data_IF_617062593806
#
_entry.id   IF_617062593806
#
_cell.length_a   1.000
_cell.length_b   1.000
_cell.length_c   1.000
_cell.angle_alpha   90.00
_cell.angle_beta   90.00
_cell.angle_gamma   90.00
#
_symmetry.space_group_name_H-M   'P 1'
#
loop_
_entity.id
_entity.type
_entity.pdbx_description
1 polymer ?
#
# COMPACT_ATOMS: atom_id res chain seq x y z
N UNK A 1 -3.97 20.94 -19.27
CA UNK A 1 -4.08 21.53 -17.41
C UNK A 1 -3.67 20.43 -17.16
N UNK A 2 -1.91 20.76 -16.71
CA UNK A 2 -1.17 20.43 -15.84
C UNK A 2 -2.07 20.16 -14.20
N UNK A 3 -2.21 18.94 -13.74
CA UNK A 3 -2.84 18.98 -12.50
C UNK A 3 -1.55 18.81 -11.31
N UNK A 4 -1.13 19.96 -10.79
CA UNK A 4 0.02 19.92 -9.53
C UNK A 4 -0.34 19.24 -8.77
N UNK A 5 0.67 18.96 -7.68
CA UNK A 5 0.77 17.91 -6.54
C UNK A 5 -0.43 18.21 -5.88
N UNK A 6 -1.78 17.03 -6.24
CA UNK A 6 -3.09 17.37 -5.50
C UNK A 6 -2.88 18.00 -3.95
N UNK A 7 -3.11 18.55 -3.38
CA UNK A 7 -3.31 19.07 -2.44
C UNK A 7 -4.26 18.32 -1.76
N UNK A 8 -4.69 17.11 -1.69
CA UNK A 8 -6.00 16.61 -1.71
C UNK A 8 -5.93 17.03 0.37
N UNK A 9 -7.42 17.15 0.40
CA UNK A 9 -7.36 17.48 2.11
C UNK A 9 -7.42 15.74 2.83
N UNK A 10 -6.76 15.91 3.73
CA UNK A 10 -6.56 14.25 4.31
C UNK A 10 -6.96 14.37 5.38
N UNK A 11 -7.46 13.59 6.21
CA UNK A 11 -7.46 13.37 7.96
C UNK A 11 -7.33 11.46 8.13
N UNK A 12 -6.91 11.77 9.36
CA UNK A 12 -6.55 10.57 10.04
C UNK A 12 -8.00 10.57 10.53
N UNK A 13 -8.13 9.26 10.40
CA UNK A 13 -9.75 8.59 11.27
C UNK A 13 -9.19 7.59 12.68
N UNK A 14 -8.84 6.75 12.41
CA UNK A 14 -9.06 5.57 13.56
C UNK A 14 -7.66 4.31 13.58
N UNK A 15 -6.99 4.13 14.37
CA UNK A 15 -5.76 3.03 14.05
C UNK A 15 -7.23 1.72 15.03
N UNK A 16 -7.53 0.67 14.07
CA UNK A 16 -8.13 -0.62 14.40
C UNK A 16 -7.16 -1.64 14.95
N UNK A 17 -7.25 -2.15 15.40
CA UNK A 17 -6.45 -3.36 15.90
C UNK A 17 -7.75 -4.31 16.14
N UNK A 18 -8.96 -4.65 15.61
CA UNK A 18 -9.74 -5.64 15.65
C UNK A 18 -10.96 -5.20 14.57
N UNK A 19 -11.28 -5.66 14.14
CA UNK A 19 -12.48 -5.92 13.31
C UNK A 19 -13.82 -4.83 13.05
N UNK A 20 -14.13 -5.18 14.71
CA UNK A 20 -15.07 -4.18 15.47
C UNK A 20 -15.15 -2.56 15.53
N UNK A 21 -13.46 -2.38 15.30
CA UNK A 21 -12.99 -0.77 15.35
C UNK A 21 -13.10 -0.33 13.75
N UNK A 22 -13.26 -0.72 12.75
CA UNK A 22 -13.69 -0.82 11.35
C UNK A 22 -14.82 0.39 11.93
N UNK A 23 -14.07 1.62 10.75
CA UNK A 23 -14.97 2.66 10.66
C UNK A 23 -16.25 2.31 9.50
N UNK A 24 -17.73 2.83 9.12
CA UNK A 24 -18.71 2.39 8.78
C UNK A 24 -17.85 2.79 7.12
N UNK A 25 -18.52 2.26 6.22
CA UNK A 25 -17.76 1.79 5.03
C UNK A 25 -17.98 2.88 4.52
N UNK A 26 -16.76 3.34 3.31
CA UNK A 26 -16.62 4.65 2.51
C UNK A 26 -17.22 4.16 1.10
N UNK A 27 -17.39 5.10 0.09
CA UNK A 27 -17.29 5.34 -1.31
C UNK A 27 -16.58 4.01 -1.65
N UNK A 28 -15.45 4.34 -1.37
CA UNK A 28 -14.11 3.21 -2.11
C UNK A 28 -12.85 3.56 -1.38
N UNK A 29 -12.77 1.84 -0.89
CA UNK A 29 -11.09 1.92 0.12
C UNK A 29 -10.41 1.67 -0.72
N UNK A 30 -8.89 2.08 -0.95
CA UNK A 30 -8.14 1.24 -1.15
C UNK A 30 -7.01 1.28 0.16
N UNK A 31 -6.67 0.02 -0.07
CA UNK A 31 -5.33 -0.81 1.03
C UNK A 31 -4.02 -0.84 0.66
N UNK A 32 -3.46 -0.36 1.28
CA UNK A 32 -1.64 -0.80 1.24
C UNK A 32 -1.08 -1.25 1.89
N UNK A 33 -0.53 -2.13 1.39
CA UNK A 33 0.36 -3.69 2.09
C UNK A 33 1.52 -3.92 1.45
N UNK A 34 2.35 -4.13 2.16
CA UNK A 34 3.33 -4.56 2.37
C UNK A 34 4.50 -4.87 3.35
N UNK A 35 5.77 -5.20 2.85
CA UNK A 35 6.74 -5.52 4.32
C UNK A 35 6.81 -4.12 4.99
N UNK A 36 7.30 -4.31 6.21
CA UNK A 36 7.94 -3.35 6.80
C UNK A 36 8.99 -2.55 6.40
N UNK A 37 9.05 -1.47 6.11
CA UNK A 37 9.97 -0.38 5.49
C UNK A 37 10.27 -0.38 3.70
N UNK A 38 9.29 -0.79 3.51
CA UNK A 38 9.22 -0.56 1.87
C UNK A 38 8.60 0.69 1.56
N UNK A 39 8.62 1.49 2.34
CA UNK A 39 7.66 2.70 2.07
C UNK A 39 6.72 2.75 1.63
N UNK A 40 5.76 2.03 2.50
CA UNK A 40 4.13 2.21 2.52
C UNK A 40 3.59 3.47 2.97
N UNK A 41 3.62 4.22 4.06
CA UNK A 41 3.86 5.16 4.65
C UNK A 41 3.99 6.68 4.44
N UNK A 42 5.14 6.80 3.52
CA UNK A 42 5.47 7.42 2.77
C UNK A 42 5.18 7.73 1.64
N UNK A 43 4.70 6.51 0.81
CA UNK A 43 4.26 6.76 -0.76
C UNK A 43 2.45 7.92 0.02
N UNK A 44 1.97 7.10 0.66
CA UNK A 44 0.56 7.29 1.29
C UNK A 44 0.43 8.83 1.58
N UNK A 45 1.75 9.31 2.38
CA UNK A 45 1.78 10.88 2.54
C UNK A 45 2.17 11.84 1.10
N UNK A 46 2.60 10.79 0.25
CA UNK A 46 3.25 11.51 -1.03
C UNK A 46 1.90 11.60 -2.20
N UNK A 47 1.17 10.43 -1.95
CA UNK A 47 -0.22 10.05 -2.48
C UNK A 47 -1.39 11.27 -2.29
N UNK A 48 -1.72 11.87 -0.85
CA UNK A 48 -2.36 12.60 -0.38
C UNK A 48 -1.52 13.94 -0.42
N UNK A 49 -0.51 14.21 -0.28
CA UNK A 49 0.64 15.40 -0.32
C UNK A 49 0.46 15.94 0.89
N UNK A 50 0.08 15.43 2.13
CA UNK A 50 0.26 15.71 3.45
C UNK A 50 1.26 15.04 4.10
N UNK A 51 2.61 15.55 4.36
CA UNK A 51 4.27 15.26 5.05
C UNK A 51 3.55 14.92 6.86
N UNK A 52 3.43 13.67 7.10
CA UNK A 52 3.30 12.53 8.19
C UNK A 52 2.36 12.57 8.53
N UNK A 53 1.03 12.42 8.25
CA UNK A 53 -0.16 12.18 8.30
C UNK A 53 -0.22 10.31 8.62
N UNK A 54 1.03 9.96 7.42
CA UNK A 54 0.51 8.40 8.09
C UNK A 54 2.09 8.51 8.34
N UNK A 55 2.17 7.73 9.87
CA UNK A 55 3.60 7.63 10.66
C UNK A 55 4.49 6.60 10.13
N UNK A 56 5.63 7.40 9.53
CA UNK A 56 6.48 6.66 8.85
C UNK A 56 7.69 6.45 10.21
N UNK A 57 7.59 4.80 10.34
CA UNK A 57 8.51 4.56 11.73
C UNK A 57 9.83 3.78 11.10
N UNK A 58 10.97 4.31 11.31
CA UNK A 58 12.03 3.32 10.98
C UNK A 58 12.06 2.38 11.91
N UNK A 59 11.71 2.06 13.28
CA UNK A 59 11.13 0.74 13.79
C UNK A 59 10.70 -0.31 13.38
N UNK A 60 11.29 -1.17 13.06
CA UNK A 60 10.06 -2.38 12.91
C UNK A 60 9.03 -2.78 13.51
N UNK A 61 8.20 -3.17 13.31
CA UNK A 61 6.62 -3.60 13.95
C UNK A 61 5.51 -2.84 14.85
N UNK A 62 5.73 -1.13 14.43
CA UNK A 62 5.26 -0.69 15.14
C UNK A 62 3.90 0.03 14.57
N UNK A 63 3.53 -0.78 13.70
CA UNK A 63 1.93 -0.69 12.78
C UNK A 63 1.49 -2.17 13.25
N UNK A 64 1.13 -2.84 14.46
CA UNK A 64 -0.04 -3.75 14.22
C UNK A 64 -1.56 -3.40 14.39
N UNK A 65 -2.08 -2.36 13.84
CA UNK A 65 -3.43 -1.47 13.36
C UNK A 65 -3.30 -1.15 11.96
N UNK A 66 -4.84 -1.30 11.99
CA UNK A 66 -5.21 -1.00 10.09
C UNK A 66 -5.62 0.78 10.84
N UNK A 67 -4.69 1.48 10.49
CA UNK A 67 -4.83 2.83 10.51
C UNK A 67 -5.72 3.76 8.71
N UNK A 68 -6.81 4.13 8.99
CA UNK A 68 -7.68 5.00 8.28
C UNK A 68 -7.55 5.67 8.07
N UNK A 69 -7.82 6.63 7.03
CA UNK A 69 -7.77 8.32 6.47
C UNK A 69 -8.59 8.29 5.23
N UNK A 70 -9.04 9.42 5.60
CA UNK A 70 -10.21 10.04 4.97
C UNK A 70 -9.37 10.89 4.04
N UNK A 71 -9.84 10.94 2.50
CA UNK A 71 -9.14 11.26 1.48
C UNK A 71 -10.27 12.07 0.61
N UNK A 72 -10.28 13.22 -0.19
CA UNK A 72 -11.08 13.82 -0.67
C UNK A 72 -11.60 13.32 -1.81
N UNK A 73 -12.90 13.29 -2.20
CA UNK A 73 -13.15 12.86 -3.83
C UNK A 73 -13.89 11.39 -3.20
N UNK A 74 -14.07 11.01 -2.06
CA UNK A 74 -14.86 10.14 -1.20
C UNK A 74 -14.13 8.71 -1.35
N UNK A 75 -12.46 8.80 -1.02
CA UNK A 75 -11.89 7.64 -1.02
C UNK A 75 -11.63 7.38 0.64
N UNK A 76 -10.87 6.49 0.57
CA UNK A 76 -10.74 5.91 2.18
C UNK A 76 -9.25 5.38 1.83
N UNK A 77 -8.21 5.98 1.89
CA UNK A 77 -6.68 5.19 2.84
C UNK A 77 -6.33 4.26 3.74
N UNK A 78 -6.12 3.00 3.48
CA UNK A 78 -6.16 1.87 4.70
C UNK A 78 -4.32 1.77 4.77
N UNK A 79 -4.00 1.93 5.49
CA UNK A 79 -2.37 1.05 5.93
C UNK A 79 -2.61 0.30 6.91
N UNK A 80 -2.87 -0.90 5.85
CA UNK A 80 -2.59 -2.18 6.39
C UNK A 80 -1.23 -2.51 7.51
N UNK A 81 -1.08 -3.19 8.31
CA UNK A 81 0.18 -3.84 9.11
C UNK A 81 1.44 -4.28 8.45
N UNK A 82 2.21 -3.91 8.61
CA UNK A 82 3.51 -4.30 7.52
C UNK A 82 3.89 -6.01 8.03
N UNK A 83 3.54 -6.77 6.62
CA UNK A 83 4.39 -7.97 7.30
C UNK A 83 5.47 -8.61 6.88
N UNK A 84 6.10 -9.54 7.28
CA UNK A 84 7.66 -9.85 7.37
C UNK A 84 8.46 -9.47 8.79
N UNK A 85 8.24 -8.85 9.63
CA UNK A 85 8.87 -8.98 11.21
C UNK A 85 8.82 -10.68 11.92
N UNK A 86 10.07 -10.70 11.83
CA UNK A 86 10.65 -12.07 12.80
C UNK A 86 10.30 -11.81 14.34
N UNK A 87 10.03 -10.30 14.67
CA UNK A 87 9.95 -10.46 16.25
C UNK A 87 8.87 -9.21 16.36
N UNK A 88 7.54 -10.75 16.47
CA UNK A 88 6.07 -10.38 17.21
C UNK A 88 6.60 -11.26 18.38
N UNK A 89 6.46 -10.98 19.68
CA UNK A 89 6.25 -12.05 20.39
C UNK A 89 5.34 -13.16 20.26
N UNK A 90 6.39 -13.69 20.33
CA UNK A 90 5.29 -15.50 19.86
C UNK A 90 4.43 -15.91 20.63
N UNK A 91 3.38 -15.10 21.13
CA UNK A 91 2.22 -14.79 22.15
C UNK A 91 1.30 -14.41 21.56
N UNK A 92 1.34 -14.10 19.89
CA UNK A 92 -0.26 -13.73 19.27
C UNK A 92 0.62 -14.05 17.80
N UNK A 93 1.01 -14.84 16.71
CA UNK A 93 1.46 -14.60 15.39
C UNK A 93 0.06 -14.16 14.57
N UNK A 94 -1.79 -14.73 15.22
CA UNK A 94 -2.38 -15.00 14.74
C UNK A 94 -3.47 -13.45 14.31
N UNK A 95 -3.46 -12.88 15.26
CA UNK A 95 -4.37 -11.90 15.66
C UNK A 95 -4.12 -10.75 14.40
N UNK A 96 -3.01 -10.44 14.07
CA UNK A 96 -2.64 -9.22 12.78
C UNK A 96 -3.01 -9.92 11.47
N UNK A 97 -2.66 -11.31 11.51
CA UNK A 97 -2.91 -12.00 10.06
C UNK A 97 -4.97 -11.99 10.09
N UNK A 98 -5.21 -12.47 10.87
CA UNK A 98 -6.52 -12.55 11.18
C UNK A 98 -7.39 -10.80 10.98
N UNK A 99 -6.54 -9.95 11.25
CA UNK A 99 -7.39 -8.31 10.78
C UNK A 99 -7.97 -8.55 9.39
N UNK A 100 -5.58 -8.65 8.88
CA UNK A 100 -5.97 -8.30 7.61
C UNK A 100 -6.69 -9.16 6.68
N UNK A 101 -6.81 -10.45 7.04
CA UNK A 101 -7.72 -11.16 6.10
C UNK A 101 -9.11 -10.96 6.39
N UNK A 102 -9.89 -10.58 7.45
CA UNK A 102 -10.84 -9.63 7.65
C UNK A 102 -11.15 -8.69 7.02
N UNK A 103 -10.63 -8.03 6.84
CA UNK A 103 -10.34 -6.26 6.04
C UNK A 103 -10.66 -7.10 4.36
N UNK A 104 -9.42 -7.67 4.08
CA UNK A 104 -9.67 -7.92 2.32
C UNK A 104 -10.96 -8.94 2.65
N UNK A 105 -11.52 -9.89 2.90
CA UNK A 105 -12.12 -10.46 2.66
C UNK A 105 -13.76 -9.70 2.82
N UNK A 106 -14.02 -9.46 4.04
CA UNK A 106 -15.16 -8.89 4.38
C UNK A 106 -15.76 -7.44 4.21
N UNK A 107 -14.40 -6.64 3.87
CA UNK A 107 -15.05 -5.01 3.40
C UNK A 107 -15.57 -4.80 2.02
N UNK A 108 -16.82 -4.63 2.11
CA UNK A 108 -17.30 -4.29 0.70
C UNK A 108 -16.81 -3.07 0.34
N UNK A 109 -16.44 -1.99 0.81
CA UNK A 109 -15.47 -0.78 0.36
C UNK A 109 -14.32 -0.65 -0.40
N UNK A 110 -14.21 -1.92 -0.06
CA UNK A 110 -12.20 -2.49 -0.44
C UNK A 110 -12.84 -2.24 -2.37
N UNK A 111 -11.99 -1.69 -3.07
CA UNK A 111 -11.65 -1.57 -4.19
C UNK A 111 -10.42 -1.69 -5.15
N UNK A 112 -9.83 -1.15 -4.46
CA UNK A 112 -8.12 -1.75 -4.92
C UNK A 112 -6.93 -2.19 -3.62
N UNK A 113 -6.37 -3.24 -3.80
CA UNK A 113 -4.99 -3.28 -2.92
C UNK A 113 -3.67 -2.83 -3.57
N UNK A 114 -3.32 -2.05 -3.13
CA UNK A 114 -1.69 -2.03 -3.47
C UNK A 114 -0.57 -2.36 -3.18
N UNK A 115 -0.21 -3.73 -3.70
CA UNK A 115 1.23 -4.17 -3.13
C UNK A 115 2.56 -3.02 -3.15
N UNK A 116 2.91 -3.05 -1.86
CA UNK A 116 4.32 -1.75 -1.64
C UNK A 116 5.39 -2.39 -1.70
N UNK A 117 6.13 -2.41 -2.81
CA UNK A 117 8.15 -3.40 -3.17
C UNK A 117 8.93 -2.54 -3.11
N UNK A 118 10.14 -2.71 -2.63
CA UNK A 118 11.44 -1.60 -2.39
C UNK A 118 11.74 -2.51 -3.81
N UNK A 119 12.14 -1.09 -4.99
CA UNK A 119 12.97 -0.99 -6.19
C UNK A 119 14.48 -2.26 -5.88
N UNK A 120 14.72 -2.08 -4.63
CA UNK A 120 16.29 -2.56 -4.47
C UNK A 120 16.15 -3.92 -4.27
N UNK A 121 14.73 -4.89 -3.46
CA UNK A 121 14.87 -5.58 -2.86
C UNK A 121 13.94 -6.79 -3.61
N UNK A 122 13.01 -6.27 -4.84
CA UNK A 122 11.88 -6.81 -5.63
C UNK A 122 11.25 -7.82 -4.83
N UNK A 123 10.55 -8.58 -5.00
CA UNK A 123 9.38 -9.57 -4.62
C UNK A 123 10.27 -10.53 -3.69
N UNK A 124 10.22 -10.58 -2.62
CA UNK A 124 9.97 -11.62 -1.61
C UNK A 124 8.84 -12.87 -1.28
N UNK A 125 9.45 -13.65 -0.52
CA UNK A 125 8.61 -15.25 -0.32
C UNK A 125 6.90 -14.56 0.03
N UNK A 126 7.04 -13.85 1.33
CA UNK A 126 5.75 -13.26 2.03
C UNK A 126 4.84 -11.94 0.72
N UNK A 127 5.79 -11.02 -0.16
CA UNK A 127 5.50 -10.74 -1.25
C UNK A 127 3.94 -11.75 -1.82
N UNK A 128 5.11 -12.66 -2.46
CA UNK A 128 4.71 -13.94 -3.64
C UNK A 128 3.30 -14.42 -2.86
N UNK A 129 3.43 -15.02 -1.71
CA UNK A 129 2.25 -15.33 -0.99
C UNK A 129 0.99 -14.59 -0.95
N UNK A 130 1.61 -13.12 -0.35
CA UNK A 130 0.13 -12.46 -0.18
C UNK A 130 -0.40 -11.75 -1.83
N UNK A 131 0.82 -11.93 -3.20
CA UNK A 131 0.13 -11.79 -4.40
C UNK A 131 -0.59 -12.77 -4.57
N UNK A 132 -0.70 -14.24 -4.49
CA UNK A 132 -0.88 -15.56 -4.90
C UNK A 132 -2.47 -15.37 -4.12
N UNK A 133 -2.56 -15.32 -3.14
CA UNK A 133 -3.22 -15.19 -2.00
C UNK A 133 -4.25 -13.90 -2.18
N UNK A 134 -4.02 -12.94 -3.01
CA UNK A 134 -5.06 -11.62 -3.68
C UNK A 134 -5.61 -12.59 -4.68
N UNK A 135 -4.72 -13.02 -5.81
CA UNK A 135 -5.38 -13.82 -7.34
C UNK A 135 -6.78 -14.75 -6.92
N UNK A 136 -5.97 -15.50 -5.61
CA UNK A 136 -7.16 -16.43 -5.47
C UNK A 136 -8.20 -16.31 -4.73
N UNK A 137 -8.12 -15.26 -4.38
CA UNK A 137 -9.47 -14.37 -3.54
C UNK A 137 -10.35 -13.45 -4.89
N UNK A 138 -9.61 -12.83 -5.72
CA UNK A 138 -9.94 -12.40 -7.10
C UNK A 138 -9.99 -10.83 -6.34
N UNK A 139 -9.21 -10.40 -5.55
CA UNK A 139 -9.11 -8.86 -5.20
C UNK A 139 -8.14 -8.60 -5.88
N UNK A 140 -8.78 -7.25 -6.62
CA UNK A 140 -8.34 -6.47 -7.57
C UNK A 140 -7.00 -5.62 -6.44
N UNK A 141 -5.86 -5.91 -7.71
CA UNK A 141 -4.84 -4.78 -6.80
C UNK A 141 -3.49 -4.51 -7.98
N UNK A 142 -2.70 -3.70 -7.59
CA UNK A 142 -1.98 -3.05 -8.48
C UNK A 142 -0.49 -3.37 -6.99
N UNK A 143 0.93 -2.98 -7.76
CA UNK A 143 1.65 -3.00 -7.79
C UNK A 143 2.32 -1.39 -8.23
N UNK A 144 2.94 -1.06 -6.53
CA UNK A 144 3.71 -0.10 -6.49
C UNK A 144 4.88 -0.16 -6.10
N UNK A 145 6.01 -0.05 -7.32
CA UNK A 145 7.63 0.09 -6.97
C UNK A 145 8.21 0.99 -6.12
N UNK A 146 8.59 1.02 -5.17
CA UNK A 146 8.92 2.25 -4.59
C UNK A 146 10.91 2.47 -4.38
N UNK A 147 10.52 3.90 -4.00
CA UNK A 147 12.52 3.99 -3.85
C UNK A 147 13.22 3.59 -5.13
N UNK A 148 12.72 4.06 -6.24
CA UNK A 148 13.47 3.98 -7.86
C UNK A 148 14.59 4.88 -7.57
N UNK A 149 14.18 6.27 -6.84
CA UNK A 149 15.73 7.09 -6.17
C UNK A 149 16.93 6.39 -6.03
N UNK A 150 16.79 5.78 -5.51
CA UNK A 150 18.03 4.61 -4.52
C UNK A 150 18.97 3.44 -5.71
N UNK A 151 18.33 4.21 -6.71
CA UNK A 151 18.75 2.52 -7.80
C UNK A 151 20.18 3.55 -8.95
N UNK A 152 21.52 3.47 -8.78
CA UNK A 152 21.86 4.32 -9.14
C UNK A 152 22.41 4.74 -10.59
N UNK A 153 22.27 3.77 -11.26
CA UNK A 153 22.20 3.34 -12.88
C UNK A 153 21.34 2.82 -13.00
N UNK A 154 21.55 3.08 -14.60
CA UNK A 154 20.74 2.91 -15.37
C UNK A 154 20.25 1.00 -15.47
N UNK A 155 21.56 0.43 -15.55
CA UNK A 155 21.25 -1.02 -15.50
C UNK A 155 20.58 -1.27 -14.34
N UNK A 156 20.98 -1.28 -12.92
CA UNK A 156 20.42 -1.40 -11.70
C UNK A 156 18.77 -0.65 -11.83
N UNK A 157 18.48 -0.11 -12.70
CA UNK A 157 16.92 0.05 -13.04
C UNK A 157 16.07 -0.72 -14.08
N UNK A 158 17.32 -1.36 -15.10
CA UNK A 158 16.51 -2.22 -15.65
C UNK A 158 16.72 -3.88 -15.22
N UNK A 159 17.53 -3.92 -14.39
CA UNK A 159 17.77 -5.10 -13.38
C UNK A 159 16.65 -5.35 -12.40
N UNK A 160 16.13 -4.58 -12.26
CA UNK A 160 15.38 -4.57 -11.20
C UNK A 160 13.72 -4.77 -11.77
N UNK A 161 13.85 -3.92 -12.71
CA UNK A 161 12.45 -4.30 -13.62
C UNK A 161 12.45 -5.40 -14.62
N UNK A 162 13.41 -6.25 -14.86
CA UNK A 162 13.48 -7.06 -15.73
C UNK A 162 13.07 -8.55 -14.54
N UNK A 163 13.39 -8.61 -13.47
CA UNK A 163 13.35 -9.09 -12.47
C UNK A 163 12.44 -9.01 -11.46
N UNK A 164 11.19 -8.39 -11.61
CA UNK A 164 9.78 -7.99 -10.83
C UNK A 164 9.09 -8.24 -12.45
N UNK A 165 9.15 -8.02 -13.24
CA UNK A 165 8.80 -8.70 -14.35
C UNK A 165 8.57 -9.90 -14.44
N UNK A 166 9.65 -11.10 -14.13
CA UNK A 166 9.48 -12.57 -14.28
C UNK A 166 8.44 -12.98 -13.10
N UNK A 167 7.91 -12.38 -12.38
CA UNK A 167 7.34 -13.00 -11.08
C UNK A 167 5.69 -12.26 -11.17
N UNK A 168 5.47 -11.11 -11.61
CA UNK A 168 4.51 -10.52 -12.52
C UNK A 168 4.25 -9.28 -13.87
N UNK A 169 3.13 -10.48 -14.12
CA UNK A 169 3.08 -9.10 -15.21
C UNK A 169 1.84 -8.32 -15.67
N UNK A 170 1.30 -8.26 -14.47
CA UNK A 170 0.11 -7.21 -13.89
C UNK A 170 0.58 -5.96 -14.42
N UNK A 171 0.04 -4.82 -14.18
CA UNK A 171 0.31 -3.34 -13.52
C UNK A 171 1.20 -2.87 -12.21
N UNK A 172 2.43 -3.11 -12.48
CA UNK A 172 3.34 -2.42 -11.96
C UNK A 172 3.40 -0.72 -12.34
N UNK A 173 3.41 -0.18 -11.41
CA UNK A 173 4.00 1.19 -11.45
C UNK A 173 5.30 1.87 -10.13
N UNK A 174 6.07 2.12 -11.17
CA UNK A 174 7.56 2.71 -10.79
C UNK A 174 7.02 3.75 -10.15
N UNK A 175 7.53 4.31 -8.48
CA UNK A 175 7.43 5.28 -7.69
C UNK A 175 8.95 5.73 -6.69
N UNK A 176 8.99 7.14 -6.40
CA UNK A 176 9.28 7.69 -5.25
C UNK A 176 8.81 8.46 -4.53
N UNK A 177 8.60 8.48 -3.52
CA UNK A 177 7.75 9.80 -2.25
C UNK A 177 8.47 10.59 -1.87
N UNK A 178 10.05 10.48 -2.33
CA UNK A 178 11.03 11.39 -2.15
C UNK A 178 11.10 12.53 -3.31
N UNK A 179 10.66 12.23 -4.42
CA UNK A 179 10.89 13.19 -6.00
C UNK A 179 9.60 13.27 -6.20
N UNK A 180 8.73 12.41 -5.91
CA UNK A 180 7.27 12.76 -7.23
C UNK A 180 6.85 12.03 -7.61
N UNK A 181 8.23 11.06 -8.26
CA UNK A 181 7.91 10.35 -9.46
C UNK A 181 7.06 8.61 -9.26
N UNK A 182 6.41 9.19 -10.32
CA UNK A 182 5.02 7.93 -10.61
C UNK A 182 3.92 7.83 -9.59
N UNK A 183 4.13 9.36 -8.85
CA UNK A 183 2.82 9.55 -7.70
C UNK A 183 2.26 9.70 -8.70
N UNK A 184 1.98 10.54 -9.96
CA UNK A 184 0.21 10.40 -10.73
C UNK A 184 -0.25 9.41 -11.41
N UNK A 185 0.43 8.39 -11.33
CA UNK A 185 -0.12 7.36 -12.60
C UNK A 185 0.04 6.45 -10.96
N UNK A 186 0.23 6.10 -10.24
CA UNK A 186 -0.27 5.12 -8.52
C UNK A 186 -2.00 6.25 -8.82
N UNK A 187 -2.22 7.62 -9.06
CA UNK A 187 -3.38 8.06 -8.40
C UNK A 187 -4.07 7.97 -9.91
N UNK A 188 -3.72 7.88 -11.03
CA UNK A 188 -4.54 7.49 -12.10
C UNK A 188 -4.36 5.53 -12.14
N UNK A 189 -4.27 4.99 -11.45
CA UNK A 189 -4.73 3.67 -11.35
C UNK A 189 -5.93 3.53 -9.78
N UNK A 190 -5.39 4.35 -9.23
CA UNK A 190 -6.64 4.41 -7.77
C UNK A 190 -8.01 5.37 -8.32
N UNK A 191 -7.59 6.18 -9.63
CA UNK A 191 -8.99 6.72 -9.77
C UNK A 191 -9.69 5.93 -10.70
N UNK A 192 -9.04 5.06 -11.85
CA UNK A 192 -9.99 4.05 -12.41
C UNK A 192 -11.28 3.38 -11.50
N UNK A 193 -10.40 3.21 -10.26
CA UNK A 193 -11.68 2.24 -9.22
C UNK A 193 -13.33 2.62 -9.42
N UNK A 194 -13.20 4.11 -9.62
CA UNK A 194 -14.81 4.68 -9.40
C UNK A 194 -15.26 4.89 -10.94
N UNK A 195 -14.77 4.52 -11.72
CA UNK A 195 -15.59 4.37 -13.19
C UNK A 195 -16.08 3.08 -13.32
N UNK A 196 -15.71 1.93 -12.62
CA UNK A 196 -16.16 0.79 -12.67
C UNK A 196 -17.22 0.37 -12.17
N UNK A 197 -18.28 1.25 -11.80
CA UNK A 197 -19.63 0.96 -11.42
C UNK A 197 -20.70 0.59 -12.74
#
# INVERSE_FOLDING_TARGET
MALGPLCMAARFIISAVRPDQFPPDAEAEVAFLGRSNVGKSSLINALIGVAGLAHTSSRPGCTQSANFFQVDGGYRFVDLPGYGFAKVPQEKPGEWKKLVEEYLLGRGALRLSVIVLDARRGWMEKDLELKDWLEFHGRPFVVAVTKIDKLKSQKERHQSRSTLRQKFDGEMLECSAVTGRGVREIWQAISKIKTRQ
#
